data_IF_615808054901
#
_entry.id   IF_615808054901
#
_cell.length_a   1.000
_cell.length_b   1.000
_cell.length_c   1.000
_cell.angle_alpha   90.00
_cell.angle_beta   90.00
_cell.angle_gamma   90.00
#
_symmetry.space_group_name_H-M   'P 1'
#
loop_
_entity.id
_entity.type
_entity.pdbx_description
1 polymer ?
#
# COMPACT_ATOMS: atom_id res chain seq x y z
N UNK A 1 -35.29 24.90 79.09
CA UNK A 1 -34.23 24.42 79.31
C UNK A 1 -33.91 24.07 77.55
N UNK A 2 -33.17 24.88 76.93
CA UNK A 2 -33.28 24.82 75.50
C UNK A 2 -32.09 23.72 75.07
N UNK A 3 -32.05 23.02 74.12
CA UNK A 3 -30.51 22.33 73.77
C UNK A 3 -30.82 23.18 72.35
N UNK A 4 -29.40 24.10 71.70
CA UNK A 4 -29.08 23.76 70.89
C UNK A 4 -28.47 22.89 69.55
N UNK A 5 -28.85 22.34 68.79
CA UNK A 5 -27.74 21.23 67.53
C UNK A 5 -27.78 22.14 66.71
N UNK A 6 -26.13 21.76 66.90
CA UNK A 6 -25.21 22.71 65.41
C UNK A 6 -25.66 21.36 64.74
N UNK A 7 -25.60 22.37 63.30
CA UNK A 7 -25.58 21.47 61.88
C UNK A 7 -23.99 21.92 61.40
N UNK A 8 -23.45 20.70 60.90
CA UNK A 8 -22.25 20.90 60.23
C UNK A 8 -22.76 20.58 58.74
N UNK A 9 -22.50 21.94 58.13
CA UNK A 9 -22.83 22.24 56.54
C UNK A 9 -21.16 21.26 56.29
N UNK A 10 -21.59 20.17 55.28
CA UNK A 10 -19.91 19.81 54.68
C UNK A 10 -20.44 20.69 52.69
N UNK A 11 -19.10 20.96 52.73
CA UNK A 11 -19.29 21.64 51.27
C UNK A 11 -18.80 20.02 50.46
N UNK A 12 -19.52 20.40 49.54
CA UNK A 12 -18.95 19.12 48.69
C UNK A 12 -18.74 19.95 47.32
N UNK A 13 -17.71 19.95 47.22
CA UNK A 13 -17.18 20.65 46.27
C UNK A 13 -17.18 19.60 44.48
N UNK A 14 -17.93 19.69 43.63
CA UNK A 14 -18.24 19.16 42.75
C UNK A 14 -16.86 19.93 41.75
N UNK A 15 -16.06 18.93 41.64
CA UNK A 15 -15.08 19.27 40.35
C UNK A 15 -15.73 18.69 38.71
N UNK A 16 -16.38 20.14 38.16
CA UNK A 16 -16.33 19.76 37.00
C UNK A 16 -15.25 19.80 36.11
N UNK A 17 -15.65 18.15 35.63
CA UNK A 17 -14.46 17.92 34.91
C UNK A 17 -15.15 18.57 33.04
N UNK A 18 -14.22 19.69 32.63
CA UNK A 18 -14.51 20.54 31.68
C UNK A 18 -13.85 19.16 30.11
N UNK A 19 -14.94 18.69 29.65
CA UNK A 19 -13.89 17.80 28.57
C UNK A 19 -13.86 19.10 27.65
N UNK A 20 -13.14 19.21 27.35
CA UNK A 20 -12.81 19.84 26.30
C UNK A 20 -12.93 19.10 25.04
N UNK A 21 -13.80 19.20 24.30
CA UNK A 21 -14.07 18.54 22.76
C UNK A 21 -12.91 19.17 22.16
N UNK A 22 -12.32 18.73 21.77
CA UNK A 22 -11.13 19.29 20.65
C UNK A 22 -11.85 19.45 19.37
N UNK A 23 -12.22 21.11 18.61
CA UNK A 23 -12.98 20.80 17.73
C UNK A 23 -11.73 20.49 16.23
N UNK A 24 -13.09 19.73 15.24
CA UNK A 24 -12.35 18.87 14.32
C UNK A 24 -11.05 20.14 13.70
N UNK A 25 -10.06 20.12 13.74
CA UNK A 25 -8.99 20.78 13.16
C UNK A 25 -9.69 21.32 11.30
N UNK A 26 -8.99 22.01 11.04
CA UNK A 26 -9.72 22.47 10.15
C UNK A 26 -8.39 21.59 9.41
N UNK A 27 -9.96 21.13 8.15
CA UNK A 27 -9.57 19.95 7.33
C UNK A 27 -8.11 20.22 6.46
N UNK A 28 -7.01 18.74 6.64
CA UNK A 28 -5.58 18.77 6.20
C UNK A 28 -6.03 18.76 4.37
N UNK A 29 -5.77 19.64 3.73
CA UNK A 29 -6.13 19.75 2.53
C UNK A 29 -6.09 18.80 1.79
N UNK A 30 -7.31 17.94 0.68
CA UNK A 30 -7.27 16.99 0.49
C UNK A 30 -6.33 16.85 -0.59
N UNK A 31 -5.49 15.75 -0.70
CA UNK A 31 -4.32 15.84 -1.82
C UNK A 31 -5.01 15.49 -3.55
N UNK A 32 -4.71 15.92 -3.94
CA UNK A 32 -4.67 16.47 -5.56
C UNK A 32 -3.66 15.58 -6.41
N UNK A 33 -4.49 14.79 -7.14
CA UNK A 33 -3.94 14.15 -8.17
C UNK A 33 -4.71 14.32 -9.70
N UNK A 34 -3.67 13.23 -10.60
CA UNK A 34 -3.94 13.25 -11.99
C UNK A 34 -4.37 12.05 -12.39
N UNK A 35 -5.18 11.66 -13.39
CA UNK A 35 -4.91 10.61 -13.78
C UNK A 35 -4.85 10.72 -15.74
N UNK A 36 -3.35 9.51 -16.22
CA UNK A 36 -2.90 9.45 -17.52
C UNK A 36 -3.10 8.89 -17.96
N UNK A 37 -3.23 8.55 -19.52
CA UNK A 37 -2.89 7.44 -20.59
C UNK A 37 -2.18 7.92 -21.46
N UNK A 38 -1.72 7.19 -22.63
CA UNK A 38 -1.39 7.41 -23.42
C UNK A 38 -1.81 8.32 -24.82
N UNK A 39 -2.98 9.04 -23.85
CA UNK A 39 -3.60 10.39 -25.39
C UNK A 39 -3.32 11.43 -23.78
N UNK A 40 -2.47 12.10 -22.82
CA UNK A 40 -1.75 12.88 -22.23
C UNK A 40 -0.28 13.28 -22.71
N UNK A 41 -0.02 14.11 -22.87
CA UNK A 41 1.68 14.39 -23.19
C UNK A 41 2.21 15.55 -22.03
N UNK A 42 2.63 15.05 -21.08
CA UNK A 42 3.38 15.66 -19.72
C UNK A 42 4.66 16.29 -20.49
N UNK A 43 4.82 17.32 -20.10
CA UNK A 43 6.44 18.31 -20.98
C UNK A 43 7.28 18.65 -19.86
N UNK A 44 6.49 18.09 -18.28
CA UNK A 44 7.56 18.65 -16.79
C UNK A 44 7.26 17.79 -16.07
N UNK A 45 7.62 16.85 -15.23
CA UNK A 45 6.99 16.76 -14.13
C UNK A 45 6.80 17.37 -13.18
N UNK A 46 8.61 18.03 -12.83
CA UNK A 46 8.46 19.17 -12.06
C UNK A 46 7.57 20.55 -12.17
N UNK A 47 6.66 20.61 -13.23
CA UNK A 47 6.19 21.46 -12.95
C UNK A 47 4.92 20.77 -12.51
N UNK A 48 4.01 19.40 -12.55
CA UNK A 48 3.42 19.03 -11.98
C UNK A 48 3.46 19.06 -10.55
N UNK A 49 4.47 18.83 -10.50
CA UNK A 49 4.83 18.36 -8.74
C UNK A 49 4.51 19.54 -7.91
N UNK A 50 5.24 20.71 -8.53
CA UNK A 50 5.12 22.18 -8.14
C UNK A 50 3.91 22.56 -8.08
N UNK A 51 3.13 22.25 -9.08
CA UNK A 51 1.48 22.61 -9.02
C UNK A 51 0.79 22.05 -7.85
N UNK A 52 1.10 21.41 -6.61
CA UNK A 52 0.79 21.15 -5.51
C UNK A 52 -0.29 19.31 -5.97
N UNK A 53 0.05 18.77 -6.87
CA UNK A 53 -0.32 17.50 -7.24
C UNK A 53 0.66 16.66 -6.44
N UNK A 54 -0.06 15.57 -5.97
CA UNK A 54 0.88 14.75 -4.63
C UNK A 54 0.75 13.41 -5.17
N UNK A 55 0.03 13.06 -6.28
CA UNK A 55 -0.30 11.46 -7.01
C UNK A 55 -0.68 11.69 -8.51
N UNK A 56 -0.67 10.37 -9.09
CA UNK A 56 -0.89 10.14 -10.35
C UNK A 56 -0.87 8.94 -10.65
N UNK A 57 -2.36 8.30 -11.00
CA UNK A 57 -2.75 7.21 -11.52
C UNK A 57 -2.34 6.99 -13.18
N UNK A 58 -1.79 6.06 -13.82
CA UNK A 58 -1.56 6.13 -14.76
C UNK A 58 -1.79 4.84 -15.85
N UNK A 59 -2.30 5.06 -16.76
CA UNK A 59 -3.04 4.12 -17.64
C UNK A 59 -1.88 2.54 -17.78
N UNK A 60 -1.79 1.31 -17.31
CA UNK A 60 -1.19 0.22 -17.41
C UNK A 60 -1.53 -0.56 -18.41
N UNK A 61 -2.11 -1.08 -18.96
CA UNK A 61 -2.76 -1.85 -19.49
C UNK A 61 -4.47 -1.49 -19.99
N UNK A 62 -4.96 -2.38 -20.90
CA UNK A 62 -6.32 -2.20 -21.63
C UNK A 62 -6.69 -3.60 -22.42
N UNK A 63 -7.66 -4.47 -21.55
CA UNK A 63 -7.91 -5.93 -21.90
C UNK A 63 -7.10 -6.80 -21.53
N UNK A 64 -7.30 -7.89 -21.91
CA UNK A 64 -6.43 -9.08 -22.00
C UNK A 64 -4.85 -9.32 -22.27
N UNK A 65 -4.22 -7.86 -23.34
CA UNK A 65 -3.09 -7.84 -24.03
C UNK A 65 -2.91 -6.45 -24.83
N UNK A 66 -3.41 -5.65 -24.57
CA UNK A 66 -2.97 -4.04 -24.82
C UNK A 66 -2.53 -3.26 -23.63
N UNK A 67 -0.94 -2.76 -23.52
CA UNK A 67 -0.06 -2.45 -22.90
C UNK A 67 -0.53 -0.40 -23.10
N UNK A 68 -0.66 0.11 -22.13
CA UNK A 68 -0.10 1.77 -22.40
C UNK A 68 1.55 1.77 -22.43
N UNK A 69 1.62 2.14 -23.78
CA UNK A 69 3.15 2.10 -24.24
C UNK A 69 3.69 3.61 -23.23
N UNK A 70 2.99 4.49 -22.64
CA UNK A 70 3.72 5.59 -21.87
C UNK A 70 3.86 5.20 -20.34
N UNK A 71 3.14 4.13 -19.61
CA UNK A 71 3.52 3.88 -18.60
C UNK A 71 5.17 3.86 -17.94
N UNK A 72 5.73 3.19 -18.71
CA UNK A 72 6.68 3.01 -18.11
C UNK A 72 7.66 3.82 -17.71
N UNK A 73 7.52 4.82 -18.55
CA UNK A 73 7.92 6.39 -18.67
C UNK A 73 7.43 7.22 -17.66
N UNK A 74 5.96 7.25 -17.74
CA UNK A 74 5.35 7.75 -16.40
C UNK A 74 5.77 7.53 -14.90
N UNK A 75 5.57 5.77 -15.26
CA UNK A 75 6.47 5.60 -13.91
C UNK A 75 7.92 5.91 -13.06
N UNK A 76 8.56 5.96 -14.29
CA UNK A 76 10.09 6.24 -13.95
C UNK A 76 9.72 7.97 -13.50
N UNK A 77 9.25 8.62 -14.53
CA UNK A 77 9.42 10.16 -14.39
C UNK A 77 9.04 10.60 -12.96
N UNK A 78 7.44 9.84 -12.94
CA UNK A 78 6.51 10.39 -11.60
C UNK A 78 6.94 10.13 -10.00
N UNK A 79 8.09 9.11 -10.40
CA UNK A 79 8.18 8.70 -9.26
C UNK A 79 9.92 9.55 -9.04
N UNK A 80 10.56 10.40 -9.47
CA UNK A 80 11.72 10.78 -9.74
C UNK A 80 11.54 12.54 -8.66
N UNK A 81 10.24 12.81 -9.34
CA UNK A 81 9.65 14.18 -8.68
C UNK A 81 8.55 13.84 -7.50
N UNK A 82 8.78 12.70 -6.46
CA UNK A 82 7.99 12.41 -5.43
C UNK A 82 6.70 12.22 -5.18
N UNK A 83 6.24 12.14 -6.52
CA UNK A 83 5.14 12.15 -6.95
C UNK A 83 4.43 10.09 -6.23
N UNK A 84 3.64 9.80 -6.17
CA UNK A 84 3.30 8.63 -5.36
C UNK A 84 2.05 8.33 -7.17
N UNK A 85 2.91 7.09 -6.92
CA UNK A 85 2.30 6.46 -8.51
C UNK A 85 0.68 5.17 -8.59
N UNK A 86 0.28 5.31 -9.02
CA UNK A 86 -0.93 4.08 -9.28
C UNK A 86 -0.84 3.85 -10.38
N UNK A 87 -1.36 2.55 -11.08
CA UNK A 87 -1.86 2.05 -12.19
C UNK A 87 -3.53 1.91 -12.17
N UNK A 88 -3.83 2.15 -13.32
CA UNK A 88 -5.17 1.54 -13.66
C UNK A 88 -4.95 0.08 -15.04
N UNK A 89 -6.08 -0.08 -14.92
CA UNK A 89 -6.42 -1.29 -15.52
C UNK A 89 -7.61 -0.86 -16.33
N UNK A 90 -7.97 -0.61 -17.63
CA UNK A 90 -9.07 -0.60 -18.44
C UNK A 90 -9.59 -1.75 -18.84
N UNK A 91 -10.64 -2.16 -18.05
CA UNK A 91 -11.64 -3.32 -18.56
C UNK A 91 -12.08 -3.48 -19.79
N UNK A 92 -12.00 -4.42 -20.45
CA UNK A 92 -12.53 -5.75 -21.58
C UNK A 92 -13.33 -6.26 -21.20
N UNK A 93 -14.28 -6.00 -20.47
CA UNK A 93 -15.39 -7.29 -20.17
C UNK A 93 -15.73 -8.46 -21.51
N UNK A 94 -15.69 -9.63 -21.45
CA UNK A 94 -16.23 -10.55 -22.02
C UNK A 94 -16.75 -11.94 -22.04
N UNK A 95 -17.26 -12.49 -22.46
CA UNK A 95 -17.28 -13.63 -22.05
C UNK A 95 -19.49 -14.45 -22.18
N UNK A 96 -19.66 -15.83 -23.57
CA UNK A 96 -20.80 -15.96 -23.30
C UNK A 96 -21.62 -16.68 -22.12
N UNK A 97 -20.69 -16.81 -20.78
CA UNK A 97 -21.75 -17.93 -19.61
C UNK A 97 -20.29 -17.77 -18.70
N UNK A 98 -20.85 -17.56 -17.34
CA UNK A 98 -20.12 -17.24 -16.36
C UNK A 98 -18.40 -18.19 -16.42
N UNK A 99 -18.08 -19.30 -16.87
CA UNK A 99 -16.73 -19.64 -16.76
C UNK A 99 -16.15 -19.03 -17.76
N UNK A 100 -16.66 -18.11 -18.92
CA UNK A 100 -15.47 -17.71 -19.61
C UNK A 100 -15.78 -15.91 -19.49
N UNK A 101 -16.54 -15.91 -18.35
CA UNK A 101 -16.42 -14.23 -18.31
C UNK A 101 -15.26 -14.46 -16.91
N UNK A 102 -15.11 -15.32 -16.15
CA UNK A 102 -14.50 -15.40 -15.28
C UNK A 102 -13.05 -15.60 -15.71
N UNK A 103 -13.04 -16.76 -16.38
CA UNK A 103 -11.69 -16.70 -17.78
C UNK A 103 -10.98 -15.35 -17.68
N UNK A 104 -11.70 -15.12 -18.88
CA UNK A 104 -11.49 -13.62 -19.55
C UNK A 104 -11.24 -12.09 -18.48
N UNK A 105 -11.83 -12.42 -17.59
CA UNK A 105 -11.27 -11.22 -16.23
C UNK A 105 -10.30 -11.94 -15.85
N UNK A 106 -9.92 -13.32 -15.44
CA UNK A 106 -8.35 -13.33 -14.94
C UNK A 106 -7.10 -13.39 -15.66
N UNK A 107 -7.85 -13.39 -16.66
CA UNK A 107 -6.31 -13.07 -17.99
C UNK A 107 -6.00 -11.68 -18.00
N UNK A 108 -7.30 -11.03 -17.94
CA UNK A 108 -6.83 -9.51 -18.21
C UNK A 108 -6.09 -8.99 -16.59
N UNK A 109 -6.47 -9.50 -15.36
CA UNK A 109 -5.66 -9.67 -14.43
C UNK A 109 -4.25 -9.52 -14.12
N UNK A 110 -3.91 -11.09 -14.87
CA UNK A 110 -2.43 -11.17 -15.18
C UNK A 110 -1.82 -10.65 -16.14
N UNK A 111 -2.77 -10.00 -16.94
CA UNK A 111 -2.08 -9.30 -17.84
C UNK A 111 -1.40 -7.45 -16.85
N UNK A 112 -2.75 -7.05 -16.97
CA UNK A 112 -2.45 -5.94 -15.75
C UNK A 112 -1.42 -6.16 -14.73
N UNK A 113 -1.42 -7.37 -14.44
CA UNK A 113 -0.25 -7.59 -12.97
C UNK A 113 1.44 -7.45 -13.73
N UNK A 114 1.57 -8.20 -14.47
CA UNK A 114 2.56 -8.29 -15.63
C UNK A 114 3.28 -6.89 -16.17
N UNK A 115 1.96 -6.29 -16.48
CA UNK A 115 2.57 -4.67 -17.36
C UNK A 115 2.74 -3.97 -15.71
N UNK A 116 1.90 -3.71 -15.06
CA UNK A 116 1.82 -2.64 -13.79
C UNK A 116 3.08 -2.77 -13.06
N UNK A 117 3.36 -4.08 -12.72
CA UNK A 117 4.24 -4.65 -11.95
C UNK A 117 4.30 -3.63 -10.53
N UNK A 118 3.53 -4.15 -9.70
CA UNK A 118 2.79 -2.71 -8.51
C UNK A 118 3.94 -2.98 -7.50
N UNK A 119 4.26 -2.31 -6.51
CA UNK A 119 5.51 -2.07 -5.33
C UNK A 119 5.10 -1.62 -4.21
N UNK A 120 5.86 -2.21 -3.41
CA UNK A 120 5.52 -1.34 -2.04
C UNK A 120 5.40 -0.05 -1.85
N UNK A 121 4.72 1.01 -1.43
CA UNK A 121 4.60 2.19 -1.68
C UNK A 121 4.25 2.95 -3.15
N UNK A 122 3.52 1.88 -3.87
CA UNK A 122 2.64 2.40 -4.92
C UNK A 122 0.86 2.64 -4.64
N UNK A 123 0.44 3.47 -5.27
CA UNK A 123 -0.66 3.65 -5.06
C UNK A 123 -1.51 1.79 -5.27
N UNK A 124 -2.80 1.54 -4.29
CA UNK A 124 -3.47 0.43 -4.89
C UNK A 124 -3.85 0.24 -6.20
N UNK A 125 -3.81 -0.66 -6.79
CA UNK A 125 -4.27 -1.08 -8.30
C UNK A 125 -5.85 -0.65 -8.47
N UNK A 126 -6.47 -0.06 -10.00
CA UNK A 126 -7.46 0.39 -9.85
C UNK A 126 -8.12 -0.34 -11.16
N UNK A 127 -9.47 -1.13 -11.56
CA UNK A 127 -10.00 -1.53 -11.84
C UNK A 127 -10.98 -0.23 -12.58
N UNK A 128 -10.67 -0.01 -14.26
CA UNK A 128 -11.19 1.49 -14.77
C UNK A 128 -12.47 0.64 -15.55
N UNK A 129 -13.98 0.00 -14.69
CA UNK A 129 -14.71 -0.26 -14.99
C UNK A 129 -15.71 0.95 -15.84
N UNK A 130 -15.85 0.45 -17.33
CA UNK A 130 -16.95 1.54 -17.81
C UNK A 130 -17.53 0.80 -19.08
N UNK A 131 -17.10 -0.38 -19.12
CA UNK A 131 -17.66 -1.27 -20.40
C UNK A 131 -18.09 -2.29 -19.58
N UNK A 132 -19.48 -3.00 -20.72
CA UNK A 132 -20.07 -3.68 -19.96
C UNK A 132 -19.96 -4.79 -21.15
N UNK A 133 -19.29 -4.76 -21.97
CA UNK A 133 -18.39 -6.28 -23.02
C UNK A 133 -19.82 -6.96 -23.40
N UNK A 134 -21.08 -6.50 -23.80
CA UNK A 134 -22.30 -7.32 -23.81
C UNK A 134 -22.72 -8.04 -22.79
N UNK A 135 -21.79 -8.17 -21.76
CA UNK A 135 -22.02 -8.75 -20.38
C UNK A 135 -23.72 -8.65 -19.83
N UNK A 136 -24.17 -9.02 -19.50
CA UNK A 136 -25.73 -9.58 -18.65
C UNK A 136 -25.42 -8.79 -17.10
N UNK A 137 -25.62 -7.82 -16.05
CA UNK A 137 -25.56 -7.48 -14.70
C UNK A 137 -24.68 -8.37 -14.39
N UNK A 138 -25.76 -9.81 -14.16
CA UNK A 138 -25.18 -11.12 -13.00
C UNK A 138 -23.48 -11.35 -13.69
N UNK A 139 -23.12 -11.48 -15.01
CA UNK A 139 -22.04 -11.94 -15.42
C UNK A 139 -21.03 -10.96 -15.21
N UNK A 140 -21.55 -9.47 -15.34
CA UNK A 140 -20.40 -8.29 -15.37
C UNK A 140 -20.11 -8.56 -13.85
N UNK A 141 -21.12 -8.32 -12.78
CA UNK A 141 -20.35 -9.05 -11.22
C UNK A 141 -19.56 -9.69 -11.24
N UNK A 142 -19.72 -11.18 -12.07
CA UNK A 142 -19.14 -12.32 -12.29
C UNK A 142 -17.40 -12.15 -12.23
N UNK A 143 -17.69 -10.86 -13.08
CA UNK A 143 -16.14 -11.21 -14.32
C UNK A 143 -15.49 -9.95 -13.18
N UNK A 144 -16.46 -9.23 -12.57
CA UNK A 144 -15.89 -7.98 -11.82
C UNK A 144 -14.99 -8.49 -10.53
N UNK A 145 -15.83 -9.27 -9.96
CA UNK A 145 -15.68 -10.06 -8.78
C UNK A 145 -14.12 -10.71 -9.08
N UNK A 146 -14.06 -11.92 -10.06
CA UNK A 146 -13.00 -12.50 -10.64
C UNK A 146 -11.51 -11.73 -10.81
N UNK A 147 -11.90 -10.65 -11.23
CA UNK A 147 -10.20 -9.58 -11.49
C UNK A 147 -10.21 -9.41 -10.41
N UNK A 148 -11.03 -8.61 -9.51
CA UNK A 148 -10.58 -8.03 -8.54
C UNK A 148 -10.13 -8.60 -6.97
N UNK A 149 -10.89 -9.76 -7.34
CA UNK A 149 -9.96 -11.03 -6.20
C UNK A 149 -8.97 -11.44 -6.77
N UNK A 150 -8.34 -12.05 -7.86
CA UNK A 150 -7.20 -12.39 -8.61
C UNK A 150 -6.17 -11.23 -8.10
N UNK A 151 -6.32 -10.18 -8.49
CA UNK A 151 -5.71 -8.66 -8.03
C UNK A 151 -5.38 -8.78 -6.47
N UNK A 152 -6.43 -8.86 -5.74
CA UNK A 152 -6.14 -8.90 -4.07
C UNK A 152 -5.21 -10.30 -3.60
N UNK A 153 -5.67 -11.54 -4.66
CA UNK A 153 -4.72 -12.54 -4.02
C UNK A 153 -3.16 -12.40 -4.27
N UNK A 154 -3.08 -11.83 -5.53
CA UNK A 154 -1.91 -11.83 -5.85
C UNK A 154 -0.94 -10.44 -4.84
N UNK A 155 -1.34 -9.49 -4.54
CA UNK A 155 -1.11 -8.66 -4.11
C UNK A 155 -1.06 -8.97 -2.33
N UNK A 156 -2.11 -9.45 -2.29
CA UNK A 156 -2.36 -9.27 -0.41
C UNK A 156 -3.23 -8.19 0.08
N UNK A 157 -3.76 -7.32 -1.15
CA UNK A 157 -4.24 -6.24 -0.83
C UNK A 157 -5.70 -5.81 -2.13
N UNK A 158 -6.68 -5.35 -1.70
CA UNK A 158 -7.66 -4.93 -2.16
C UNK A 158 -7.58 -3.23 -3.42
N UNK A 159 -7.35 -4.04 -4.59
CA UNK A 159 -7.50 -2.99 -5.82
C UNK A 159 -8.61 -1.98 -5.58
N UNK A 160 -8.80 -0.86 -6.15
CA UNK A 160 -10.08 0.21 -6.16
C UNK A 160 -10.62 -0.25 -7.59
N UNK A 161 -12.23 0.16 -7.51
CA UNK A 161 -12.79 0.07 -8.34
C UNK A 161 -12.90 2.03 -9.17
N UNK A 162 -12.78 2.04 -10.01
CA UNK A 162 -13.56 2.94 -11.03
C UNK A 162 -14.27 3.47 -11.56
N UNK A 163 -15.47 3.96 -11.52
CA UNK A 163 -16.49 3.97 -12.14
C UNK A 163 -17.34 5.15 -11.91
N UNK A 164 -18.28 5.53 -12.74
CA UNK A 164 -19.38 6.35 -12.69
C UNK A 164 -20.71 5.85 -12.27
N UNK A 165 -21.19 6.95 -11.40
CA UNK A 165 -22.63 6.18 -10.95
C UNK A 165 -23.72 5.68 -11.81
N UNK A 166 -23.68 6.57 -12.98
CA UNK A 166 -24.46 5.95 -14.16
C UNK A 166 -24.56 4.77 -14.62
N UNK A 167 -22.93 4.50 -15.01
CA UNK A 167 -22.31 3.09 -15.22
C UNK A 167 -23.39 2.08 -14.43
N UNK A 168 -22.47 2.39 -12.53
CA UNK A 168 -22.30 1.79 -11.80
C UNK A 168 -24.08 0.84 -11.68
N UNK A 169 -25.69 1.52 -11.71
CA UNK A 169 -26.65 1.80 -11.47
C UNK A 169 -27.44 0.82 -12.18
N UNK A 170 -26.79 1.27 -13.85
CA UNK A 170 -27.18 0.57 -15.40
C UNK A 170 -26.74 -0.58 -14.92
N UNK A 171 -25.27 -1.04 -15.16
CA UNK A 171 -24.76 -2.23 -15.84
C UNK A 171 -24.18 -2.93 -14.75
N UNK A 172 -24.06 -2.34 -13.04
CA UNK A 172 -24.44 -3.67 -12.18
C UNK A 172 -25.50 -3.79 -10.91
N UNK A 173 -26.54 -3.17 -11.90
CA UNK A 173 -27.82 -3.21 -10.98
C UNK A 173 -27.85 -2.44 -9.62
N UNK A 174 -26.85 -1.41 -8.97
CA UNK A 174 -26.51 -0.72 -8.05
C UNK A 174 -25.95 -1.64 -6.87
N UNK A 175 -25.69 -2.70 -7.48
CA UNK A 175 -25.50 -3.29 -6.14
C UNK A 175 -24.33 -3.17 -5.27
N UNK A 176 -24.23 -3.44 -3.77
CA UNK A 176 -23.17 -2.87 -2.78
C UNK A 176 -22.15 -3.71 -2.59
N UNK A 177 -22.35 -5.21 -3.31
CA UNK A 177 -21.50 -6.59 -2.57
C UNK A 177 -20.00 -6.36 -2.77
N UNK A 178 -19.77 -5.05 -3.79
CA UNK A 178 -18.15 -4.87 -3.46
C UNK A 178 -17.74 -4.28 -2.23
N UNK A 179 -18.77 -3.52 -1.96
CA UNK A 179 -18.00 -1.80 -0.96
C UNK A 179 -18.68 -3.21 0.32
N UNK A 180 -19.37 -3.95 0.44
CA UNK A 180 -19.64 -4.47 1.64
C UNK A 180 -18.13 -5.70 1.45
N UNK A 181 -17.56 -5.95 1.04
CA UNK A 181 -16.62 -6.92 0.30
C UNK A 181 -15.37 -5.71 0.57
N UNK A 182 -15.60 -4.83 1.01
CA UNK A 182 -14.33 -3.83 1.69
C UNK A 182 -13.33 -3.49 0.50
N UNK A 183 -13.98 -3.52 -0.85
CA UNK A 183 -13.34 -2.99 -1.77
C UNK A 183 -13.71 -0.73 -2.18
N UNK A 184 -12.73 -0.27 -1.99
CA UNK A 184 -12.78 1.16 -2.66
C UNK A 184 -13.10 1.52 -3.58
N UNK A 185 -13.67 2.76 -4.04
CA UNK A 185 -14.45 3.60 -5.03
C UNK A 185 -13.41 4.65 -5.39
N UNK A 186 -13.00 4.68 -6.54
CA UNK A 186 -12.52 5.76 -7.24
C UNK A 186 -13.52 6.16 -8.51
N UNK A 187 -14.67 7.56 -7.83
CA UNK A 187 -15.51 7.91 -8.14
C UNK A 187 -15.67 8.87 -9.60
N UNK A 188 -16.37 8.67 -10.60
CA UNK A 188 -16.13 9.15 -11.96
C UNK A 188 -17.60 10.35 -12.09
N UNK A 189 -17.01 11.48 -11.45
CA UNK A 189 -18.33 12.26 -11.27
C UNK A 189 -17.91 13.69 -11.76
N UNK A 190 -18.08 14.17 -12.70
CA UNK A 190 -17.86 15.40 -13.21
C UNK A 190 -18.49 16.43 -12.82
N UNK A 191 -18.47 17.25 -11.12
CA UNK A 191 -19.19 18.17 -10.89
C UNK A 191 -18.81 19.41 -10.07
N UNK A 192 -18.93 20.52 -9.91
CA UNK A 192 -17.87 21.28 -9.13
C UNK A 192 -19.22 21.11 -7.33
N UNK A 193 -19.97 20.32 -7.42
CA UNK A 193 -21.16 20.00 -6.19
C UNK A 193 -19.88 19.52 -5.46
N UNK A 194 -19.60 20.19 -4.05
CA UNK A 194 -18.81 19.20 -3.08
C UNK A 194 -19.08 17.82 -2.81
N UNK A 195 -19.81 17.78 -2.80
CA UNK A 195 -20.89 16.12 -2.38
C UNK A 195 -21.52 15.42 -3.62
N UNK A 196 -20.45 14.71 -4.54
CA UNK A 196 -20.86 13.94 -4.94
C UNK A 196 -22.28 12.92 -5.00
N UNK A 197 -22.82 13.04 -5.81
CA UNK A 197 -23.74 11.68 -5.31
C UNK A 197 -23.04 10.24 -6.00
N UNK A 198 -22.70 9.52 -4.81
CA UNK A 198 -22.27 8.08 -4.98
C UNK A 198 -23.28 6.43 -4.81
N UNK A 199 -22.97 5.67 -5.72
CA UNK A 199 -23.86 4.60 -6.04
C UNK A 199 -23.47 3.54 -4.98
N UNK A 200 -24.69 2.60 -5.28
CA UNK A 200 -24.49 1.45 -3.93
C UNK A 200 -24.32 1.95 -3.00
N UNK A 201 -25.93 2.60 -2.09
CA UNK A 201 -26.09 3.23 -0.99
C UNK A 201 -24.86 3.83 -0.24
N UNK A 202 -24.03 4.85 -1.16
CA UNK A 202 -23.29 5.47 -0.74
C UNK A 202 -22.01 4.55 -0.24
N UNK A 203 -21.43 3.79 -1.58
CA UNK A 203 -21.09 3.09 -1.18
C UNK A 203 -20.56 2.12 0.32
N UNK A 204 -22.00 1.52 -0.26
CA UNK A 204 -22.40 1.08 1.38
C UNK A 204 -21.93 1.76 2.78
N UNK A 205 -22.07 2.95 2.38
CA UNK A 205 -21.92 4.12 3.63
C UNK A 205 -20.28 4.57 3.68
N UNK A 206 -19.48 3.98 2.85
CA UNK A 206 -18.42 4.38 3.33
C UNK A 206 -18.00 5.65 2.07
N UNK A 207 -18.58 5.70 1.56
CA UNK A 207 -18.03 6.88 0.58
C UNK A 207 -17.31 6.73 -0.85
N UNK A 208 -17.05 7.42 -1.57
CA UNK A 208 -15.61 7.63 -2.10
C UNK A 208 -14.39 7.84 -1.64
N UNK A 209 -13.56 7.20 -1.90
CA UNK A 209 -11.87 7.06 -1.34
C UNK A 209 -11.13 8.47 -2.90
N UNK A 210 -11.71 8.60 -3.82
CA UNK A 210 -10.90 9.35 -4.74
C UNK A 210 -12.21 9.88 -5.96
N UNK A 211 -11.67 10.78 -6.11
CA UNK A 211 -12.96 11.59 -6.99
C UNK A 211 -12.08 11.96 -7.92
N UNK A 212 -12.57 11.51 -9.49
CA UNK A 212 -12.12 12.15 -10.60
C UNK A 212 -13.39 13.59 -10.77
N UNK A 213 -12.84 14.48 -10.35
CA UNK A 213 -14.22 15.40 -10.42
C UNK A 213 -14.61 16.45 -11.94
N UNK A 214 -13.22 16.09 -12.41
CA UNK A 214 -13.16 16.86 -13.95
C UNK A 214 -12.70 16.06 -14.88
N UNK A 215 -12.73 15.88 -16.05
CA UNK A 215 -11.92 15.55 -17.61
C UNK A 215 -11.44 16.46 -18.01
N UNK A 216 -11.13 17.46 -18.00
CA UNK A 216 -10.41 19.00 -18.70
C UNK A 216 -10.02 19.69 -17.89
N UNK A 217 -8.78 19.14 -17.08
CA UNK A 217 -8.07 20.46 -16.25
C UNK A 217 -7.17 20.76 -16.60
N UNK A 218 -6.45 21.57 -16.59
CA UNK A 218 -5.57 22.59 -16.97
C UNK A 218 -4.11 22.28 -15.73
N UNK A 219 -3.01 21.24 -15.97
CA UNK A 219 -2.11 21.26 -15.13
C UNK A 219 -0.56 21.50 -16.07
N UNK A 220 0.33 23.00 -14.82
CA UNK A 220 1.37 23.18 -15.45
C UNK A 220 2.60 22.02 -15.90
N UNK A 221 3.09 21.67 -16.87
CA UNK A 221 3.61 20.57 -16.90
C UNK A 221 2.81 19.48 -17.87
N UNK A 222 1.50 19.59 -18.19
CA UNK A 222 0.98 19.02 -19.03
C UNK A 222 0.17 19.63 -20.55
N UNK A 223 -0.05 19.09 -21.42
CA UNK A 223 -0.57 19.71 -23.34
C UNK A 223 -1.90 19.74 -22.75
N UNK A 224 -2.87 20.43 -22.85
CA UNK A 224 -4.03 20.22 -23.04
C UNK A 224 -5.06 20.09 -21.80
N UNK A 225 -6.16 19.00 -22.04
CA UNK A 225 -6.79 19.02 -20.89
C UNK A 225 -6.40 17.30 -20.15
N UNK A 226 -6.27 17.61 -18.72
CA UNK A 226 -6.04 15.99 -17.69
C UNK A 226 -6.89 16.23 -17.29
N UNK A 227 -7.56 14.67 -16.36
CA UNK A 227 -8.61 14.24 -15.30
C UNK A 227 -7.86 15.16 -14.31
N UNK A 228 -8.55 15.35 -13.68
CA UNK A 228 -8.27 15.98 -12.11
C UNK A 228 -9.00 14.92 -10.97
N UNK A 229 -7.98 14.83 -9.95
CA UNK A 229 -8.29 13.72 -9.07
C UNK A 229 -8.24 14.65 -7.77
N UNK A 230 -9.18 14.12 -6.45
CA UNK A 230 -9.12 13.99 -4.84
C UNK A 230 -9.15 12.67 -4.27
N UNK A 231 -8.22 12.84 -3.30
CA UNK A 231 -8.14 12.01 -2.20
C UNK A 231 -9.14 11.92 -0.78
N UNK A 232 -9.43 11.54 -0.29
CA UNK A 232 -10.04 11.36 0.28
C UNK A 232 -10.38 11.03 1.97
N UNK A 233 -8.69 10.96 2.44
CA UNK A 233 -8.10 10.81 3.38
C UNK A 233 -7.16 11.35 4.24
N UNK A 234 -7.09 11.13 5.15
CA UNK A 234 -5.92 12.31 5.94
C UNK A 234 -4.48 12.16 5.61
N UNK A 235 -4.39 11.03 5.02
CA UNK A 235 -2.49 10.61 4.30
C UNK A 235 -2.88 9.39 2.82
N UNK A 236 -2.42 9.42 2.05
CA UNK A 236 -2.14 8.11 0.54
C UNK A 236 -1.76 7.09 1.64
N UNK A 237 -1.18 7.07 2.73
CA UNK A 237 -0.30 5.75 3.27
C UNK A 237 -1.42 4.64 3.38
N UNK A 238 -2.87 5.06 3.39
CA UNK A 238 -3.91 4.01 3.75
C UNK A 238 -4.15 3.26 2.34
N UNK A 239 -4.51 4.31 1.17
CA UNK A 239 -4.19 3.75 0.07
C UNK A 239 -2.77 2.88 -1.05
N UNK A 240 -2.05 2.28 -0.07
CA UNK A 240 -0.47 2.37 -0.56
C UNK A 240 -0.34 0.67 -0.68
N UNK A 241 0.15 0.30 -1.67
CA UNK A 241 0.50 -1.46 -1.82
C UNK A 241 1.43 -1.98 -0.57
N UNK A 242 1.10 -2.59 0.15
CA UNK A 242 2.26 -2.94 1.42
C UNK A 242 2.78 -4.31 0.43
N UNK A 243 4.03 -4.36 1.24
CA UNK A 243 4.47 -5.76 0.96
C UNK A 243 4.98 -6.33 2.53
N UNK A 244 5.64 -7.44 2.62
CA UNK A 244 6.27 -7.84 3.20
C UNK A 244 7.91 -7.40 3.43
N UNK A 245 8.72 -7.57 4.13
CA UNK A 245 10.38 -6.71 4.47
C UNK A 245 11.09 -7.72 3.22
N UNK A 246 11.74 -7.14 2.32
CA UNK A 246 12.97 -8.27 1.78
C UNK A 246 13.99 -6.98 1.90
N UNK A 247 15.24 -8.06 1.45
CA UNK A 247 16.66 -8.17 1.87
C UNK A 247 17.05 -7.57 0.97
N UNK A 248 17.67 -6.09 0.27
CA UNK A 248 18.35 -5.91 -0.60
C UNK A 248 19.93 -5.82 -0.66
N UNK A 249 20.53 -5.35 0.78
CA UNK A 249 21.57 -6.24 1.23
C UNK A 249 22.14 -7.02 2.11
N UNK A 250 22.79 -8.17 1.94
CA UNK A 250 22.72 -9.58 3.40
C UNK A 250 23.01 -8.15 4.96
N UNK A 251 22.83 -8.52 6.01
CA UNK A 251 23.74 -8.44 7.28
C UNK A 251 24.88 -8.04 7.44
N UNK A 252 25.86 -8.04 8.24
CA UNK A 252 27.01 -7.82 7.83
C UNK A 252 27.90 -7.80 9.73
N UNK A 253 28.79 -8.58 9.96
CA UNK A 253 29.28 -8.65 11.18
C UNK A 253 30.66 -8.27 11.56
N UNK A 254 31.02 -6.72 12.10
CA UNK A 254 32.01 -6.14 12.64
C UNK A 254 32.33 -6.64 14.12
N UNK A 255 33.98 -6.84 13.84
CA UNK A 255 34.50 -7.43 15.33
C UNK A 255 36.18 -8.31 15.48
N UNK A 256 37.12 -8.31 16.07
CA UNK A 256 37.33 -9.37 15.97
C UNK A 256 37.42 -10.54 15.92
N UNK A 257 37.66 -12.02 15.48
CA UNK A 257 37.30 -13.08 15.54
C UNK A 257 38.41 -13.80 16.60
N UNK A 258 38.05 -12.89 17.99
CA UNK A 258 39.15 -13.99 19.35
C UNK A 258 38.16 -14.16 19.81
N UNK A 259 38.94 -15.07 21.02
CA UNK A 259 38.16 -15.23 21.91
C UNK A 259 38.02 -14.00 23.33
N UNK A 260 36.63 -13.68 23.25
CA UNK A 260 36.44 -13.04 24.65
C UNK A 260 36.06 -11.52 23.87
N UNK A 261 36.34 -11.39 22.94
CA UNK A 261 35.85 -10.53 21.61
C UNK A 261 34.71 -10.29 21.62
N UNK A 262 34.20 -8.58 21.48
CA UNK A 262 32.45 -8.83 21.17
C UNK A 262 32.05 -8.48 19.27
N UNK A 263 31.80 -9.39 18.76
CA UNK A 263 31.44 -8.93 16.93
C UNK A 263 29.66 -8.25 17.62
N UNK A 264 29.70 -7.32 16.52
CA UNK A 264 28.26 -6.32 16.23
C UNK A 264 28.07 -6.55 15.01
N UNK A 265 26.33 -6.78 14.76
CA UNK A 265 25.67 -7.25 13.46
C UNK A 265 25.12 -6.11 13.24
N UNK A 266 25.26 -5.29 11.87
CA UNK A 266 24.50 -4.44 10.91
C UNK A 266 23.84 -5.55 10.28
N UNK A 267 22.45 -4.59 10.13
CA UNK A 267 21.45 -5.15 10.02
C UNK A 267 20.84 -5.84 8.87
N UNK A 268 21.92 -4.47 7.64
CA UNK A 268 21.70 -5.08 6.23
C UNK A 268 20.70 -4.11 5.73
N UNK A 269 20.47 -3.76 4.18
CA UNK A 269 19.51 -3.24 4.18
C UNK A 269 18.32 -3.17 3.22
N UNK A 270 17.07 -3.03 3.71
CA UNK A 270 15.71 -4.18 3.63
C UNK A 270 14.76 -3.21 2.85
N UNK A 271 13.71 -3.43 2.30
CA UNK A 271 12.48 -2.94 1.23
C UNK A 271 11.15 -3.42 1.89
N UNK A 272 10.21 -3.00 2.15
CA UNK A 272 8.90 -3.24 2.45
C UNK A 272 8.04 -1.89 2.95
N UNK A 273 6.52 -2.32 3.61
CA UNK A 273 5.66 -1.31 4.35
C UNK A 273 6.47 -1.12 5.61
N UNK A 274 6.65 0.19 5.93
CA UNK A 274 7.34 0.52 7.62
C UNK A 274 6.06 0.46 7.86
N UNK A 275 6.27 0.44 9.56
CA UNK A 275 6.93 0.13 10.48
C UNK A 275 7.85 -1.09 10.49
N UNK A 276 8.86 -1.82 10.12
CA UNK A 276 9.64 -2.87 10.02
C UNK A 276 10.77 -2.69 11.60
N UNK A 277 10.09 -4.12 11.98
CA UNK A 277 10.96 -4.46 13.30
C UNK A 277 11.73 -5.69 12.87
N UNK A 278 12.88 -5.72 13.56
CA UNK A 278 14.11 -6.73 13.53
C UNK A 278 14.60 -7.82 14.88
N UNK A 279 14.59 -8.85 13.99
CA UNK A 279 14.89 -9.75 15.36
C UNK A 279 16.48 -10.45 14.30
N UNK A 280 17.22 -10.56 15.67
CA UNK A 280 18.42 -11.22 15.66
C UNK A 280 18.58 -12.61 15.94
N UNK A 281 19.39 -13.68 15.32
CA UNK A 281 19.82 -14.91 16.13
C UNK A 281 21.61 -15.45 15.61
N UNK A 282 22.18 -15.38 16.19
CA UNK A 282 23.58 -15.40 15.85
C UNK A 282 23.75 -17.25 15.87
N UNK A 283 24.32 -17.54 14.50
CA UNK A 283 24.49 -18.86 14.73
C UNK A 283 26.09 -19.34 14.51
N UNK A 284 26.56 -20.80 15.14
CA UNK A 284 27.65 -21.22 14.95
C UNK A 284 27.83 -22.27 14.31
N UNK A 285 28.96 -21.79 12.60
CA UNK A 285 29.05 -23.06 12.52
C UNK A 285 30.33 -23.57 12.17
N UNK A 286 30.87 -24.68 10.84
CA UNK A 286 31.83 -25.11 10.97
C UNK A 286 33.15 -24.30 10.73
N UNK A 287 34.48 -24.34 10.46
CA UNK A 287 35.21 -23.78 10.23
C UNK A 287 35.32 -22.81 8.56
N UNK A 288 34.27 -23.69 7.33
CA UNK A 288 34.20 -23.48 6.50
C UNK A 288 32.97 -22.72 6.17
N UNK A 289 32.53 -21.92 7.13
CA UNK A 289 31.09 -21.47 7.30
C UNK A 289 30.39 -22.32 6.76
N UNK A 290 29.71 -23.53 6.84
CA UNK A 290 28.97 -24.46 6.71
C UNK A 290 28.05 -24.59 7.64
N UNK A 291 27.28 -25.97 7.99
CA UNK A 291 26.69 -26.71 9.21
C UNK A 291 26.20 -25.60 10.39
N UNK A 292 25.94 -24.68 10.00
CA UNK A 292 25.55 -23.70 11.11
C UNK A 292 24.16 -23.88 11.73
N UNK A 293 24.54 -23.45 13.44
CA UNK A 293 23.63 -24.10 14.47
C UNK A 293 23.36 -22.99 14.86
N UNK A 294 22.27 -22.62 16.15
CA UNK A 294 21.26 -21.28 16.22
C UNK A 294 22.30 -21.56 18.02
N UNK A 295 22.82 -20.41 18.46
CA UNK A 295 23.53 -20.29 19.35
C UNK A 295 22.18 -19.61 20.55
N UNK A 296 22.15 -21.15 21.51
CA UNK A 296 20.57 -20.70 21.96
C UNK A 296 20.97 -18.85 22.87
N UNK A 297 20.38 -18.59 22.77
CA UNK A 297 19.93 -17.23 23.95
C UNK A 297 20.79 -15.38 23.39
N UNK A 298 21.32 -16.47 22.30
CA UNK A 298 22.30 -15.14 21.44
C UNK A 298 21.31 -14.63 20.50
N UNK A 299 20.47 -13.35 20.76
CA UNK A 299 19.61 -12.65 20.15
C UNK A 299 19.76 -11.29 19.83
N UNK A 300 20.42 -10.73 20.93
CA UNK A 300 21.08 -8.99 20.66
C UNK A 300 21.75 -8.70 19.55
N UNK A 301 22.23 -7.67 18.96
CA UNK A 301 22.92 -6.91 18.06
C UNK A 301 24.05 -7.42 18.19
N UNK A 302 24.46 -7.65 19.62
CA UNK A 302 26.04 -8.21 19.60
C UNK A 302 25.97 -9.26 20.43
N UNK A 303 27.45 -9.97 19.93
CA UNK A 303 27.43 -11.64 19.93
C UNK A 303 28.85 -11.33 21.40
N UNK A 304 29.23 -12.05 22.53
CA UNK A 304 30.56 -11.64 22.88
C UNK A 304 30.70 -13.32 22.54
N UNK A 305 31.91 -13.82 21.45
CA UNK A 305 32.40 -15.07 21.66
C UNK A 305 32.75 -15.69 23.04
N UNK A 306 32.81 -16.98 22.97
CA UNK A 306 33.52 -17.54 24.62
C UNK A 306 34.15 -18.94 23.81
N UNK A 307 34.19 -19.53 25.03
CA UNK A 307 35.45 -21.18 24.56
C UNK A 307 34.64 -21.75 23.36
N UNK A 308 33.42 -22.31 23.58
CA UNK A 308 32.65 -23.24 22.88
C UNK A 308 32.97 -22.32 20.96
N UNK A 309 33.31 -21.50 21.28
CA UNK A 309 33.53 -20.31 19.20
C UNK A 309 34.59 -20.85 18.65
N UNK A 310 36.10 -21.05 19.75
CA UNK A 310 37.17 -21.44 18.89
C UNK A 310 37.21 -22.76 17.96
N UNK A 311 37.79 -22.14 17.10
CA UNK A 311 37.80 -23.08 15.71
C UNK A 311 36.84 -23.05 14.63
N UNK A 312 35.49 -21.89 15.19
CA UNK A 312 34.29 -22.58 14.53
C UNK A 312 34.24 -20.63 13.91
N UNK A 313 33.21 -20.77 12.76
CA UNK A 313 32.98 -19.64 12.46
C UNK A 313 31.60 -19.18 13.16
N UNK A 314 31.15 -17.65 12.99
CA UNK A 314 29.85 -17.22 13.38
C UNK A 314 29.22 -16.17 12.25
N UNK A 315 27.89 -16.70 12.46
CA UNK A 315 27.00 -15.88 11.33
C UNK A 315 26.03 -14.97 12.17
N UNK A 316 25.31 -14.25 11.51
CA UNK A 316 23.78 -13.54 12.14
C UNK A 316 22.92 -13.79 11.08
N UNK A 317 21.73 -13.99 11.94
CA UNK A 317 20.21 -14.11 11.08
C UNK A 317 19.35 -12.89 11.47
N UNK A 318 19.42 -12.44 10.29
CA UNK A 318 18.54 -10.67 10.36
C UNK A 318 17.07 -10.93 10.28
N UNK A 319 16.41 -11.02 11.27
CA UNK A 319 14.64 -11.33 10.84
C UNK A 319 14.26 -10.22 10.69
N UNK A 320 13.39 -9.77 9.79
CA UNK A 320 13.01 -8.46 9.55
C UNK A 320 11.03 -8.78 9.44
N UNK A 321 10.17 -7.83 10.14
CA UNK A 321 8.95 -8.10 10.37
C UNK A 321 8.36 -6.97 10.16
N UNK A 322 7.10 -6.60 9.80
CA UNK A 322 5.95 -5.63 9.57
C UNK A 322 4.93 -6.54 9.45
N UNK A 323 3.75 -5.92 9.49
CA UNK A 323 2.20 -6.11 9.69
C UNK A 323 1.85 -7.46 8.54
N UNK A 324 2.66 -7.30 7.25
CA UNK A 324 2.27 -8.38 5.84
C UNK A 324 2.81 -9.55 6.25
N UNK A 325 4.10 -9.10 6.66
CA UNK A 325 4.99 -10.63 7.08
C UNK A 325 6.41 -10.50 7.26
N UNK A 326 6.85 -11.84 7.46
CA UNK A 326 8.18 -12.20 7.42
C UNK A 326 9.37 -12.55 6.59
N UNK A 327 10.82 -11.89 6.89
CA UNK A 327 12.08 -12.14 5.69
C UNK A 327 13.16 -12.56 6.96
N UNK A 328 13.72 -13.58 6.85
CA UNK A 328 15.12 -13.43 7.03
C UNK A 328 16.29 -13.45 6.24
N UNK A 329 17.08 -13.07 6.48
CA UNK A 329 18.60 -12.93 5.24
C UNK A 329 19.99 -13.11 6.62
N UNK A 330 20.95 -13.82 6.42
CA UNK A 330 22.00 -14.51 6.62
C UNK A 330 22.95 -13.39 5.97
N UNK A 331 24.10 -13.23 7.27
CA UNK A 331 25.26 -12.53 7.01
C UNK A 331 26.32 -13.99 6.14
N UNK A 332 27.15 -13.28 5.99
CA UNK A 332 29.03 -14.12 5.49
C UNK A 332 29.35 -14.57 6.72
N UNK A 333 29.88 -15.77 6.83
CA UNK A 333 30.39 -16.31 8.07
C UNK A 333 31.67 -15.29 8.25
N UNK A 334 31.83 -15.10 10.18
CA UNK A 334 33.08 -14.44 10.48
C UNK A 334 34.57 -15.30 9.67
N UNK A 335 35.86 -14.30 9.72
CA UNK A 335 37.13 -15.27 10.02
C UNK A 335 36.58 -16.30 11.24
N UNK A 336 37.63 -17.92 11.29
CA UNK A 336 37.46 -18.69 12.15
C UNK A 336 37.89 -17.71 13.71
N UNK A 337 37.44 -18.43 14.47
CA UNK A 337 37.55 -17.81 16.18
C UNK A 337 38.88 -18.53 16.67
N UNK A 338 39.96 -17.22 16.90
CA UNK A 338 41.38 -17.83 17.39
C UNK A 338 41.11 -17.83 18.94
N UNK A 339 42.24 -18.48 19.43
CA UNK A 339 42.04 -17.74 20.66
C UNK A 339 42.92 -16.77 20.96
N UNK A 340 42.89 -16.55 22.23
CA UNK A 340 43.67 -14.99 22.40
C UNK A 340 45.12 -15.27 22.75
#
# INVERSE_FOLDING_TARGET
MAHRARALCGLWATALVASVFAAPGFGASRANGIDLSRWNRVTSWTRVAAGGYRFVVAKASDGASRSDFTYPSYRADASAVGLKLGAYHFARPAGKNRVAAVANAVAQADHFLAVAQPRASDLLPVLDLEKIGGLTPPLLISWTSAWLQEVSKRLHARPLVYTSPRFWQKALSDTPAFAASGYSLWLARWTTVPDPFVPAQNWAGLGWTFWQWTSCGHVGGIRGCVDLDRFNGPSLSSVLVRAAPTSVSPPTIVGFAQLDQTLTAARGGWQGTIPVRFAYAWERCDAEGANCLAITGATGTTYTLGPPDVGSTIAVVVTATNAIGSTSATSLPSPVIVAS
#
